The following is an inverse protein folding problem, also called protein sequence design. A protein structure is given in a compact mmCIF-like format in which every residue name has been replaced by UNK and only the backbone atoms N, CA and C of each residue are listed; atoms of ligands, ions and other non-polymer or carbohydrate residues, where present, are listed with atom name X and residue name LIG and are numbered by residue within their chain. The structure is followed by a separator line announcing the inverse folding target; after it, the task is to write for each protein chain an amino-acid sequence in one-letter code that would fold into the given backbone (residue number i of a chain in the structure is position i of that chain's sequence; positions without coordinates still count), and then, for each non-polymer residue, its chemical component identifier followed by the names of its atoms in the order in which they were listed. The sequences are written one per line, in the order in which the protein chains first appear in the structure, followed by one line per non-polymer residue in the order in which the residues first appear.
data_IF_931829420847
#
_entry.id   IF_931829420847
#
_cell.length_a   1.000
_cell.length_b   1.000
_cell.length_c   1.000
_cell.angle_alpha   90.00
_cell.angle_beta   90.00
_cell.angle_gamma   90.00
#
_symmetry.space_group_name_H-M   'P 1'
#
loop_
_entity.id
_entity.type
_entity.pdbx_description
1 polymer ?
#
# COMPACT_ATOMS: atom_id res chain seq x y z
N UNK A 1 -21.88 -0.52 3.70
CA UNK A 1 -21.51 -0.14 3.89
C UNK A 1 -20.49 -1.34 4.79
N UNK A 2 -19.32 -1.96 4.88
CA UNK A 2 -18.67 -2.03 5.51
C UNK A 2 -18.30 -1.63 6.75
N UNK A 3 -18.51 -2.22 8.14
CA UNK A 3 -18.05 -1.76 8.92
C UNK A 3 -16.87 -1.35 9.94
N UNK A 4 -15.84 -1.92 8.89
CA UNK A 4 -14.50 -2.06 9.41
C UNK A 4 -13.71 -1.11 8.50
N UNK A 5 -12.88 0.22 8.73
CA UNK A 5 -11.92 0.71 8.00
C UNK A 5 -11.30 -0.37 7.84
N UNK A 6 -11.13 -0.34 5.94
CA UNK A 6 -10.82 -1.76 5.56
C UNK A 6 -8.77 -1.67 5.81
N UNK A 7 -8.76 -2.00 7.03
CA UNK A 7 -6.96 -2.14 7.53
C UNK A 7 -6.27 -2.82 6.13
N UNK A 8 -6.65 -3.68 5.70
CA UNK A 8 -5.79 -4.80 4.67
C UNK A 8 -6.43 -4.27 3.27
N UNK A 9 -5.86 -2.83 2.94
CA UNK A 9 -6.32 -2.10 1.47
C UNK A 9 -4.86 -2.51 1.05
N UNK A 10 -5.03 -2.90 -0.18
CA UNK A 10 -4.29 -3.17 -1.22
C UNK A 10 -5.03 -2.43 -2.35
N UNK A 11 -4.81 -1.63 -3.46
CA UNK A 11 -4.61 -0.80 -4.38
C UNK A 11 -4.49 -0.19 -5.29
N UNK A 12 -4.74 0.04 -6.47
CA UNK A 12 -3.96 0.82 -7.77
C UNK A 12 -4.81 1.48 -8.42
N UNK A 13 -4.09 2.59 -8.89
CA UNK A 13 -4.62 3.48 -10.13
C UNK A 13 -3.69 3.70 -11.41
N UNK A 14 -3.80 3.57 -12.36
CA UNK A 14 -3.37 3.64 -13.41
C UNK A 14 -3.08 4.99 -13.71
N UNK A 15 -1.81 5.35 -14.63
CA UNK A 15 -2.00 6.68 -14.89
C UNK A 15 -1.56 6.93 -16.65
N UNK A 16 -1.80 5.81 -17.16
CA UNK A 16 -1.78 5.71 -18.34
C UNK A 16 -2.35 7.04 -19.30
N UNK A 17 -3.58 7.79 -18.81
CA UNK A 17 -3.86 9.06 -19.29
C UNK A 17 -2.76 9.93 -19.13
N UNK A 18 -1.47 9.93 -18.33
CA UNK A 18 -0.67 11.48 -18.41
C UNK A 18 0.42 10.91 -19.03
N UNK A 19 0.89 11.80 -20.30
CA UNK A 19 1.99 11.61 -20.78
C UNK A 19 3.12 12.20 -20.47
N UNK A 20 3.13 12.99 -19.48
CA UNK A 20 3.67 14.03 -19.11
C UNK A 20 4.34 13.17 -17.67
N UNK A 21 3.88 12.75 -17.26
CA UNK A 21 4.28 11.54 -15.72
C UNK A 21 5.24 10.93 -16.48
N UNK A 22 6.25 10.26 -15.68
CA UNK A 22 7.10 8.99 -15.72
C UNK A 22 6.78 7.67 -15.19
N UNK A 23 5.60 8.03 -14.36
CA UNK A 23 5.04 7.34 -13.80
C UNK A 23 3.55 6.23 -14.26
N UNK A 24 3.62 4.94 -14.32
CA UNK A 24 2.55 4.34 -14.81
C UNK A 24 1.62 3.65 -14.05
N UNK A 25 2.18 3.70 -12.81
CA UNK A 25 1.08 2.75 -11.58
C UNK A 25 1.57 3.20 -10.76
N UNK A 26 0.35 3.37 -10.13
CA UNK A 26 0.52 3.73 -8.38
C UNK A 26 -0.32 2.64 -7.51
N UNK A 27 0.60 1.98 -6.25
CA UNK A 27 0.11 0.98 -5.72
C UNK A 27 -0.13 1.87 -4.05
N UNK A 28 -1.33 1.43 -3.49
CA UNK A 28 -1.31 1.68 -2.02
C UNK A 28 -1.27 0.56 -1.21
N UNK A 29 -0.72 -0.04 -0.55
CA UNK A 29 -0.09 -1.13 0.05
C UNK A 29 -0.45 -0.90 1.95
N UNK A 30 -0.97 -1.78 2.84
CA UNK A 30 -0.80 -1.77 4.11
C UNK A 30 0.33 -2.44 4.66
N UNK A 31 1.13 -1.63 5.15
CA UNK A 31 2.72 -2.29 6.09
C UNK A 31 2.85 -1.86 7.74
N UNK A 32 3.48 -2.67 8.31
CA UNK A 32 3.63 -2.22 9.63
C UNK A 32 5.10 -2.46 9.88
N UNK A 33 5.89 -1.83 10.70
CA UNK A 33 7.34 -2.06 11.14
C UNK A 33 7.22 -3.32 12.27
N UNK A 34 8.27 -4.00 12.10
CA UNK A 34 8.82 -5.40 12.84
C UNK A 34 9.94 -5.06 13.08
N UNK A 35 10.55 -5.12 14.71
CA UNK A 35 11.19 -4.88 15.30
C UNK A 35 12.58 -6.39 14.73
N UNK A 36 13.90 -5.88 14.19
CA UNK A 36 15.21 -6.64 13.50
C UNK A 36 15.38 -7.04 14.55
N UNK A 37 15.55 -7.37 15.94
CA UNK A 37 16.03 -7.40 17.68
C UNK A 37 17.65 -6.55 17.47
N UNK A 38 18.17 -6.09 16.67
CA UNK A 38 19.30 -5.12 16.68
C UNK A 38 19.00 -3.75 17.36
N UNK A 39 17.31 -3.28 17.28
CA UNK A 39 17.36 -1.48 17.57
C UNK A 39 17.08 -1.10 16.26
N UNK A 40 16.68 -1.77 14.86
CA UNK A 40 16.47 -1.22 13.94
C UNK A 40 15.28 -1.36 13.47
N UNK A 41 14.27 -1.58 12.33
CA UNK A 41 12.83 -2.05 11.81
C UNK A 41 12.98 -2.20 10.62
N UNK A 42 11.98 -2.99 10.08
CA UNK A 42 11.28 -3.88 8.50
C UNK A 42 10.07 -3.36 8.51
N UNK A 43 10.06 -2.72 7.50
CA UNK A 43 8.38 -2.42 7.06
C UNK A 43 8.08 -3.64 6.38
N UNK A 44 7.32 -4.42 6.72
CA UNK A 44 6.53 -5.42 6.08
C UNK A 44 5.13 -5.44 5.48
N UNK A 45 4.74 -5.97 4.41
CA UNK A 45 3.53 -5.40 3.80
C UNK A 45 2.38 -6.65 4.50
N UNK A 46 1.26 -5.58 5.09
CA UNK A 46 0.60 -6.74 5.40
C UNK A 46 -0.31 -7.57 4.54
N UNK A 47 0.41 -8.69 4.41
CA UNK A 47 -0.56 -9.81 2.99
C UNK A 47 -1.16 -10.45 3.58
N UNK A 48 -1.80 -10.70 4.82
CA UNK A 48 -2.73 -11.46 5.31
C UNK A 48 -2.90 -11.07 6.62
N UNK A 49 -4.43 -11.53 7.07
CA UNK A 49 -4.93 -11.06 8.36
C UNK A 49 -4.45 -12.23 9.31
N UNK A 50 -3.75 -12.61 9.41
CA UNK A 50 -2.83 -13.32 10.27
C UNK A 50 -1.39 -12.81 10.84
N UNK A 51 -1.22 -12.12 9.46
CA UNK A 51 0.25 -11.27 10.04
C UNK A 51 -0.03 -9.70 10.54
N UNK A 52 -1.29 -9.27 10.71
CA UNK A 52 -1.72 -8.53 11.51
C UNK A 52 -2.36 -8.80 12.71
N UNK A 53 -2.74 -9.84 12.87
CA UNK A 53 -3.37 -10.50 14.49
C UNK A 53 -2.25 -11.34 15.49
N UNK A 54 -1.15 -12.53 14.63
CA UNK A 54 -0.59 -13.25 15.34
C UNK A 54 0.73 -12.57 15.83
N UNK A 55 1.53 -11.29 15.08
CA UNK A 55 2.86 -10.58 14.81
C UNK A 55 3.27 -9.84 16.23
N UNK A 56 3.36 -10.84 16.88
CA UNK A 56 3.57 -10.14 18.33
C UNK A 56 5.20 -9.29 18.32
N UNK A 57 5.50 -9.43 17.03
CA UNK A 57 7.35 -8.19 17.19
C UNK A 57 6.62 -7.07 16.18
N UNK A 58 5.47 -6.74 16.37
CA UNK A 58 4.94 -5.55 15.39
C UNK A 58 5.62 -4.15 16.74
N UNK A 59 5.82 -3.48 16.14
CA UNK A 59 6.34 -2.10 17.11
C UNK A 59 5.21 -1.14 17.36
N UNK A 60 4.29 -1.00 16.29
CA UNK A 60 3.45 0.33 16.07
C UNK A 60 1.88 -0.44 15.21
N UNK A 61 0.96 0.35 15.00
CA UNK A 61 -0.03 0.30 13.96
C UNK A 61 0.05 0.35 13.01
N UNK A 62 -0.25 -0.54 12.02
CA UNK A 62 -0.30 -0.31 10.77
C UNK A 62 -0.87 0.65 10.01
N UNK A 63 0.17 1.15 8.94
CA UNK A 63 -0.48 2.35 7.85
C UNK A 63 0.26 2.23 6.42
N UNK A 64 -0.41 2.59 5.50
CA UNK A 64 -0.65 2.97 4.08
C UNK A 64 0.49 3.51 3.66
N UNK A 65 1.28 2.95 2.77
CA UNK A 65 2.24 3.45 1.78
C UNK A 65 1.85 3.26 0.54
N UNK A 66 2.29 4.64 0.06
CA UNK A 66 2.27 4.39 -1.72
C UNK A 66 3.50 4.11 -2.69
N UNK A 67 3.52 3.61 -3.50
CA UNK A 67 4.51 3.09 -4.89
C UNK A 67 4.10 3.87 -5.73
N UNK A 68 5.15 3.79 -6.64
CA UNK A 68 4.71 4.55 -7.59
C UNK A 68 5.76 3.59 -9.43
N UNK A 69 5.17 3.18 -9.93
CA UNK A 69 6.10 2.14 -10.51
C UNK A 69 6.32 3.30 -12.11
N UNK A 70 7.56 2.95 -12.28
CA UNK A 70 8.15 3.87 -13.61
C UNK A 70 7.58 3.39 -14.95
N UNK A 71 7.11 4.00 -16.24
CA UNK A 71 7.12 3.10 -17.60
C UNK A 71 7.96 2.66 -17.86
N UNK A 72 9.67 3.39 -17.58
CA UNK A 72 10.18 2.34 -18.75
C UNK A 72 10.75 0.86 -18.12
N UNK A 73 10.37 1.19 -16.33
CA UNK A 73 10.95 -0.11 -15.89
C UNK A 73 10.12 -0.43 -14.65
N UNK A 74 8.65 -1.28 -15.52
CA UNK A 74 7.47 -1.40 -14.53
C UNK A 74 8.17 -2.83 -13.23
N UNK A 75 8.94 -3.43 -13.76
CA UNK A 75 9.47 -4.66 -12.49
C UNK A 75 10.19 -4.19 -11.34
N UNK A 76 10.92 -3.28 -11.76
CA UNK A 76 12.53 -2.92 -10.98
C UNK A 76 12.17 -1.74 -9.94
N UNK A 77 11.52 -0.84 -10.16
CA UNK A 77 11.96 0.28 -9.92
C UNK A 77 10.35 1.10 -9.36
N UNK A 78 9.99 0.29 -7.97
CA UNK A 78 9.05 0.86 -7.73
C UNK A 78 9.55 2.19 -6.85
N UNK A 79 9.05 3.58 -6.74
CA UNK A 79 9.40 4.64 -5.99
C UNK A 79 8.77 4.99 -4.54
N UNK A 80 9.09 4.78 -3.96
CA UNK A 80 8.14 5.33 -2.79
C UNK A 80 7.90 6.56 -2.74
N UNK A 81 6.12 6.89 -2.88
CA UNK A 81 5.40 8.26 -2.65
C UNK A 81 5.47 9.02 -1.84
N UNK A 82 4.74 8.58 -0.04
CA UNK A 82 4.60 8.46 0.73
C UNK A 82 3.59 7.28 1.43
N UNK A 83 3.76 8.25 2.90
CA UNK A 83 3.29 7.02 3.65
C UNK A 83 2.06 7.98 4.74
N UNK A 84 1.07 7.10 4.85
CA UNK A 84 0.27 7.81 5.64
C UNK A 84 -1.20 6.91 6.96
N UNK A 85 -1.11 7.36 7.86
CA UNK A 85 -1.91 6.79 8.89
C UNK A 85 -3.39 6.38 8.26
N UNK A 86 -4.06 7.31 7.42
CA UNK A 86 -5.27 6.80 7.27
C UNK A 86 -5.49 6.72 5.57
N UNK A 87 -6.20 5.87 5.52
CA UNK A 87 -6.12 5.29 4.72
C UNK A 87 -6.91 6.23 3.35
N UNK A 88 -7.62 7.01 3.68
CA UNK A 88 -8.51 8.02 2.81
C UNK A 88 -7.76 9.45 2.39
N UNK A 89 -6.83 9.34 3.26
CA UNK A 89 -5.76 10.33 2.82
C UNK A 89 -4.28 9.85 1.33
N UNK A 90 -4.40 8.82 2.01
CA UNK A 90 -3.14 7.72 0.77
C UNK A 90 -4.37 7.73 -0.64
N UNK A 91 -6.11 7.37 -0.58
CA UNK A 91 -6.53 6.98 -1.29
C UNK A 91 -6.79 8.74 -2.64
N UNK A 92 -7.02 9.48 -1.59
CA UNK A 92 -7.27 10.75 -1.83
C UNK A 92 -5.87 11.50 -2.52
N UNK A 93 -4.77 11.12 -1.85
CA UNK A 93 -3.16 11.55 -3.08
C UNK A 93 -3.64 10.72 -4.07
N UNK A 94 -3.66 9.49 -4.33
CA UNK A 94 -3.47 9.14 -4.98
C UNK A 94 -4.52 9.24 -6.70
N UNK A 95 -5.68 9.47 -6.21
CA UNK A 95 -6.81 10.11 -7.01
C UNK A 95 -6.62 11.22 -7.51
N UNK A 96 -5.95 12.07 -6.95
CA UNK A 96 -5.76 13.75 -6.93
C UNK A 96 -3.94 13.52 -8.46
N UNK A 97 -3.13 12.61 -7.75
CA UNK A 97 -1.80 12.38 -8.99
C UNK A 97 -2.55 11.71 -10.22
N UNK A 98 -2.92 10.91 -10.01
CA UNK A 98 -3.74 10.47 -10.92
C UNK A 98 -5.07 11.03 -12.41
N UNK A 99 -5.78 11.24 -11.70
CA UNK A 99 -6.95 11.63 -12.07
C UNK A 99 -8.02 10.46 -12.08
N UNK A 100 -7.41 9.41 -11.40
CA UNK A 100 -8.55 7.95 -11.39
C UNK A 100 -9.03 7.68 -10.31
N UNK A 101 -10.03 6.75 -10.24
CA UNK A 101 -10.22 6.24 -9.11
C UNK A 101 -9.63 5.10 -8.45
N UNK A 102 -9.05 4.64 -7.81
CA UNK A 102 -8.61 3.83 -7.01
C UNK A 102 -9.19 2.37 -7.17
N UNK A 103 -8.97 1.58 -7.50
CA UNK A 103 -9.27 0.13 -8.00
C UNK A 103 -8.40 -0.51 -6.66
N UNK A 104 -9.56 -1.16 -5.51
CA UNK A 104 -9.03 -2.22 -4.72
C UNK A 104 -9.34 -3.92 -5.07
N UNK A 105 -8.27 -3.75 -4.67
CA UNK A 105 -7.80 -5.61 -4.98
C UNK A 105 -8.25 -6.80 -4.12
N UNK A 106 -9.28 -7.79 -3.86
CA UNK A 106 -9.20 -8.62 -2.74
C UNK A 106 -8.00 -9.06 -2.07
N UNK A 107 -7.58 -8.79 -1.00
CA UNK A 107 -7.02 -9.97 0.10
C UNK A 107 -7.13 -11.00 -0.07
N UNK A 108 -6.31 -11.99 -0.65
CA UNK A 108 -6.46 -13.49 -0.58
C UNK A 108 -6.84 -13.95 0.81
N UNK A 109 -8.23 -14.31 1.03
CA UNK A 109 -8.31 -15.20 2.40
C UNK A 109 -8.24 -16.67 1.76
N UNK A 110 -7.39 -17.32 2.89
CA UNK A 110 -7.51 -19.29 2.59
C UNK A 110 -8.68 -19.67 2.99
N UNK A 111 -9.43 -20.58 1.61
CA UNK A 111 -10.46 -21.25 1.42
C UNK A 111 -9.95 -22.64 2.14
N UNK A 112 -10.50 -22.88 3.60
CA UNK A 112 -9.75 -24.02 4.37
C UNK A 112 -9.74 -25.47 3.31
#
# INVERSE_FOLDING_TARGET
MTTQPNRFFHGFATNDGNPKSHFKLFYIETVHDISDYNGDSIIERVSRMEDYYFNEQRIDDPYYVIYASLKDHFNESSKFVGAFDQLNMAISLVEHLTGNKVTETDVGVYRP
#
